data_IF_371104444384
#
_entry.id   IF_371104444384
#
_cell.length_a   1.000
_cell.length_b   1.000
_cell.length_c   1.000
_cell.angle_alpha   90.00
_cell.angle_beta   90.00
_cell.angle_gamma   90.00
#
_symmetry.space_group_name_H-M   'P 1'
#
loop_
_entity.id
_entity.type
_entity.pdbx_description
1 polymer ?
#
# COMPACT_ATOMS: atom_id res chain seq x y z
N UNK A 1 55.99 25.01 -15.63
CA UNK A 1 55.36 24.04 -15.41
C UNK A 1 54.89 23.93 -14.33
N UNK A 2 54.79 25.36 -13.02
CA UNK A 2 54.34 24.89 -11.82
C UNK A 2 52.55 25.48 -12.20
N UNK A 3 52.67 26.35 -13.37
CA UNK A 3 51.28 27.33 -13.25
C UNK A 3 49.98 26.23 -14.03
N UNK A 4 50.39 25.04 -14.58
CA UNK A 4 50.00 24.21 -15.66
C UNK A 4 49.36 23.10 -14.42
N UNK A 5 50.27 22.77 -13.15
CA UNK A 5 49.52 22.02 -12.12
C UNK A 5 48.91 22.36 -11.13
N UNK A 6 48.72 23.85 -11.31
CA UNK A 6 47.32 24.34 -10.02
C UNK A 6 46.63 24.49 -10.46
N UNK A 7 46.68 25.03 -12.17
CA UNK A 7 45.25 24.78 -13.21
C UNK A 7 44.59 23.24 -12.84
N UNK A 8 44.91 22.30 -12.96
CA UNK A 8 44.25 21.13 -12.86
C UNK A 8 43.69 21.01 -11.37
N UNK A 9 44.07 21.03 -10.36
CA UNK A 9 44.22 20.70 -9.12
C UNK A 9 42.74 21.83 -8.92
N UNK A 10 42.80 23.20 -9.32
CA UNK A 10 41.38 23.93 -9.00
C UNK A 10 39.72 23.27 -9.96
N UNK A 11 40.03 22.60 -10.95
CA UNK A 11 39.33 22.12 -11.96
C UNK A 11 38.58 21.07 -11.37
N UNK A 12 39.60 20.17 -10.49
CA UNK A 12 39.42 18.84 -9.99
C UNK A 12 37.94 19.05 -8.58
N UNK A 13 38.44 19.85 -8.11
CA UNK A 13 38.00 21.09 -6.96
C UNK A 13 36.58 21.00 -7.08
N UNK A 14 36.20 22.34 -8.25
CA UNK A 14 35.08 22.70 -8.58
C UNK A 14 34.42 21.81 -8.82
N UNK A 15 34.74 20.37 -9.88
CA UNK A 15 33.98 19.68 -10.64
C UNK A 15 33.36 18.44 -9.03
N UNK A 16 34.08 18.56 -7.93
CA UNK A 16 33.57 17.47 -7.00
C UNK A 16 32.77 18.57 -6.12
N UNK A 17 32.62 19.90 -6.05
CA UNK A 17 31.75 20.45 -5.30
C UNK A 17 30.73 20.33 -6.45
N UNK A 18 30.67 20.23 -7.39
CA UNK A 18 29.42 20.40 -8.48
C UNK A 18 29.09 19.25 -8.54
N UNK A 19 29.65 18.32 -8.20
CA UNK A 19 29.53 16.39 -7.99
C UNK A 19 28.46 16.29 -6.47
N UNK A 20 29.28 17.12 -5.51
CA UNK A 20 28.69 17.64 -4.02
C UNK A 20 27.20 18.45 -3.63
N UNK A 21 27.27 19.29 -4.91
CA UNK A 21 25.85 19.70 -5.04
C UNK A 21 25.02 19.33 -5.89
N UNK A 22 25.21 18.42 -6.88
CA UNK A 22 24.39 17.52 -7.81
C UNK A 22 23.98 16.09 -7.04
N UNK A 23 24.73 15.66 -5.84
CA UNK A 23 24.64 14.66 -5.53
C UNK A 23 23.35 15.15 -4.14
N UNK A 24 23.73 16.76 -3.49
CA UNK A 24 22.54 17.54 -2.62
C UNK A 24 21.01 17.55 -3.23
N UNK A 25 21.52 17.76 -4.45
CA UNK A 25 20.47 18.35 -5.52
C UNK A 25 19.59 17.21 -5.70
N UNK A 26 20.19 15.95 -5.97
CA UNK A 26 19.68 14.93 -6.10
C UNK A 26 18.88 14.04 -4.39
N UNK A 27 19.86 14.35 -3.39
CA UNK A 27 19.45 13.88 -2.33
C UNK A 27 17.85 14.69 -1.82
N UNK A 28 17.43 15.88 -2.93
CA UNK A 28 16.04 16.13 -2.70
C UNK A 28 15.15 15.57 -4.13
N UNK A 29 15.55 14.33 -3.78
CA UNK A 29 14.38 13.54 -4.79
C UNK A 29 13.13 13.72 -3.80
N UNK A 30 12.04 14.53 -4.90
CA UNK A 30 11.37 14.76 -4.03
C UNK A 30 10.43 14.09 -3.89
N UNK A 31 9.85 13.99 -2.18
CA UNK A 31 8.83 13.03 -1.33
C UNK A 31 7.67 13.23 -2.10
N UNK A 32 6.48 12.26 -2.01
CA UNK A 32 5.45 13.03 -2.83
C UNK A 32 4.89 14.29 -2.05
N UNK A 33 4.85 14.21 -0.60
CA UNK A 33 5.13 15.71 -0.02
C UNK A 33 6.39 16.21 1.10
N UNK A 34 6.66 17.04 0.24
CA UNK A 34 8.17 17.77 0.89
C UNK A 34 7.76 18.01 2.82
N UNK A 35 8.85 18.54 3.42
CA UNK A 35 8.60 18.18 4.79
C UNK A 35 7.79 19.21 5.31
N UNK A 36 8.13 20.47 4.70
CA UNK A 36 7.14 21.92 4.79
C UNK A 36 5.64 21.39 4.44
N UNK A 37 5.42 20.42 3.59
CA UNK A 37 4.10 20.29 3.56
C UNK A 37 3.42 19.18 4.09
N UNK A 38 4.26 18.02 4.63
CA UNK A 38 3.91 16.92 5.70
C UNK A 38 3.28 18.06 7.48
N UNK A 39 4.74 19.37 7.95
CA UNK A 39 4.23 19.48 8.75
C UNK A 39 2.99 20.93 8.87
N UNK A 40 2.79 21.02 7.72
CA UNK A 40 1.32 21.83 7.89
C UNK A 40 0.45 21.01 7.89
N UNK A 41 0.43 19.60 7.39
CA UNK A 41 -0.91 18.81 7.31
C UNK A 41 -0.72 18.36 8.82
N UNK A 42 0.09 18.18 9.63
CA UNK A 42 0.24 18.03 11.14
C UNK A 42 -0.59 18.69 12.16
N UNK A 43 -0.06 19.85 11.52
CA UNK A 43 -0.54 20.96 12.19
C UNK A 43 -1.95 21.64 12.19
N UNK A 44 -2.37 20.94 11.05
CA UNK A 44 -4.15 21.58 10.43
C UNK A 44 -4.98 21.38 11.50
N UNK A 45 -5.73 21.98 12.16
CA UNK A 45 -6.83 22.07 12.82
C UNK A 45 -8.22 21.65 12.23
N UNK A 46 -8.35 20.26 12.87
CA UNK A 46 -9.45 19.49 12.21
C UNK A 46 -10.79 19.82 13.10
N UNK A 47 -10.50 20.12 14.54
CA UNK A 47 -12.19 20.57 15.15
C UNK A 47 -11.52 21.07 16.33
N UNK A 48 -12.52 21.64 17.38
CA UNK A 48 -12.50 22.31 18.82
C UNK A 48 -12.97 20.98 19.82
N UNK A 49 -12.61 20.63 20.81
CA UNK A 49 -13.27 20.18 21.79
C UNK A 49 -12.77 20.92 22.79
N UNK A 50 -13.75 21.37 23.99
CA UNK A 50 -13.69 22.20 24.97
C UNK A 50 -12.49 22.80 25.48
N UNK A 51 -12.51 24.26 23.73
CA UNK A 51 -11.76 24.56 24.09
C UNK A 51 -10.16 24.38 23.08
N UNK A 52 -9.96 23.10 23.21
CA UNK A 52 -8.89 22.14 22.93
C UNK A 52 -8.78 22.17 21.20
N UNK A 53 -7.99 22.45 20.68
CA UNK A 53 -7.54 22.06 19.57
C UNK A 53 -7.78 20.37 19.14
N UNK A 54 -8.23 19.89 18.38
CA UNK A 54 -7.90 18.79 17.59
C UNK A 54 -6.62 18.75 16.33
N UNK A 55 -5.95 17.84 16.27
CA UNK A 55 -4.87 17.28 15.37
C UNK A 55 -4.56 16.38 14.65
N UNK A 56 -3.64 15.56 14.13
CA UNK A 56 -3.49 14.17 13.30
C UNK A 56 -2.42 14.36 14.54
N UNK A 57 -2.55 12.83 14.97
CA UNK A 57 -1.48 12.30 15.89
C UNK A 57 -0.23 11.84 14.27
N UNK A 58 1.18 12.44 15.11
CA UNK A 58 2.04 12.79 14.38
C UNK A 58 2.63 11.39 13.82
N UNK A 59 2.48 10.68 15.15
CA UNK A 59 3.31 9.27 15.62
C UNK A 59 2.14 8.20 14.78
N UNK A 60 0.83 8.51 14.85
CA UNK A 60 0.04 7.86 14.23
C UNK A 60 0.07 7.38 12.77
N UNK A 61 -1.20 6.49 12.75
CA UNK A 61 -0.84 5.78 11.10
C UNK A 61 -1.60 6.92 10.37
N UNK A 62 -2.20 7.91 10.27
CA UNK A 62 -2.94 8.90 9.41
C UNK A 62 -1.10 9.87 9.30
N UNK A 63 -0.29 9.51 9.96
CA UNK A 63 0.86 10.57 9.67
C UNK A 63 1.66 10.29 8.33
N UNK A 64 1.58 11.70 7.60
CA UNK A 64 2.07 11.46 6.08
C UNK A 64 3.39 11.16 6.02
N UNK A 65 4.19 11.03 7.58
CA UNK A 65 5.68 10.55 7.48
C UNK A 65 5.71 9.13 7.49
N UNK A 66 5.02 8.63 8.09
CA UNK A 66 5.08 7.26 7.97
C UNK A 66 4.70 6.61 7.00
N UNK A 67 4.11 6.44 5.86
CA UNK A 67 3.44 6.81 4.47
C UNK A 67 4.72 6.89 3.63
N UNK A 68 5.23 8.19 3.86
CA UNK A 68 6.63 8.70 3.21
C UNK A 68 7.80 7.84 3.22
N UNK A 69 7.75 7.25 4.57
CA UNK A 69 9.15 6.09 5.00
C UNK A 69 8.40 4.57 4.58
N UNK A 70 6.73 4.30 4.29
CA UNK A 70 6.81 3.04 3.72
C UNK A 70 7.31 3.27 2.37
N UNK A 71 7.08 4.31 1.60
CA UNK A 71 7.50 4.29 0.16
C UNK A 71 8.79 4.21 -0.27
N UNK A 72 9.52 5.37 0.66
CA UNK A 72 10.89 5.28 0.77
C UNK A 72 11.59 4.00 1.07
N UNK A 73 11.22 3.44 1.89
CA UNK A 73 11.67 1.98 2.32
C UNK A 73 11.29 0.98 0.69
N UNK A 74 9.96 1.07 -0.05
CA UNK A 74 9.56 0.27 -1.01
C UNK A 74 9.28 -0.92 -0.22
N UNK A 75 8.12 -0.55 1.11
CA UNK A 75 7.71 -1.99 1.16
C UNK A 75 6.62 -2.30 0.11
N UNK A 76 5.91 -1.15 -0.38
CA UNK A 76 4.46 -1.69 -1.55
C UNK A 76 5.02 -2.17 -2.76
N UNK A 77 6.23 -1.55 -3.06
CA UNK A 77 6.99 -2.19 -4.11
C UNK A 77 7.45 -3.62 -3.88
N UNK A 78 8.09 -3.97 -3.01
CA UNK A 78 8.40 -5.56 -2.79
C UNK A 78 7.47 -6.20 -2.57
N UNK A 79 6.52 -5.90 -1.37
CA UNK A 79 5.21 -6.68 -1.43
C UNK A 79 4.18 -6.69 -2.98
N UNK A 80 4.33 -5.92 -4.04
CA UNK A 80 3.38 -6.42 -5.30
C UNK A 80 4.35 -7.20 -6.17
N UNK A 81 5.61 -6.79 -5.96
CA UNK A 81 6.68 -7.30 -6.95
C UNK A 81 7.04 -8.74 -6.66
N UNK A 82 7.80 -8.66 -5.61
CA UNK A 82 8.08 -10.22 -5.21
C UNK A 82 7.89 -11.18 -4.21
N UNK A 83 6.28 -11.10 -3.64
CA UNK A 83 6.22 -11.52 -2.48
C UNK A 83 5.53 -12.80 -2.67
N UNK A 84 5.85 -14.17 -2.43
CA UNK A 84 5.82 -15.19 -2.83
C UNK A 84 4.62 -15.97 -2.98
N UNK A 85 3.38 -15.36 -2.66
CA UNK A 85 1.99 -15.52 -2.77
C UNK A 85 1.35 -15.03 -4.23
N UNK A 86 2.69 -14.38 -5.26
CA UNK A 86 2.15 -13.85 -6.65
C UNK A 86 2.75 -14.54 -7.47
N UNK A 87 2.18 -15.29 -8.10
CA UNK A 87 2.12 -15.94 -9.91
C UNK A 87 2.72 -14.72 -10.97
N UNK A 88 3.96 -14.80 -11.21
CA UNK A 88 3.92 -13.24 -11.64
C UNK A 88 3.72 -13.61 -13.29
N UNK A 89 2.88 -12.84 -14.07
CA UNK A 89 2.57 -13.48 -15.29
C UNK A 89 4.00 -12.25 -16.35
N UNK A 90 4.45 -13.20 -17.33
CA UNK A 90 5.11 -13.12 -18.46
C UNK A 90 4.50 -12.98 -20.03
N UNK A 91 4.54 -12.32 -20.54
CA UNK A 91 4.54 -12.54 -22.15
C UNK A 91 5.76 -13.13 -22.93
N UNK A 92 5.65 -14.13 -23.88
CA UNK A 92 6.68 -14.50 -24.56
C UNK A 92 6.23 -13.51 -26.34
N UNK A 93 7.58 -12.96 -26.30
CA UNK A 93 7.92 -12.69 -27.83
C UNK A 93 8.95 -12.95 -28.68
N UNK A 94 8.63 -14.01 -29.19
CA UNK A 94 9.50 -14.90 -30.48
C UNK A 94 9.77 -13.74 -31.56
N UNK A 95 10.90 -13.84 -31.23
CA UNK A 95 11.39 -12.45 -32.27
C UNK A 95 12.73 -13.21 -33.44
N UNK A 96 13.15 -12.74 -34.20
CA UNK A 96 13.86 -13.28 -35.71
C UNK A 96 14.98 -13.58 -34.61
N UNK A 97 15.11 -12.97 -33.91
CA UNK A 97 17.03 -12.43 -32.83
C UNK A 97 16.74 -13.57 -31.45
N UNK A 98 15.75 -14.28 -31.07
CA UNK A 98 15.68 -15.27 -30.13
C UNK A 98 14.26 -14.70 -29.13
N UNK A 99 13.98 -15.76 -28.41
CA UNK A 99 13.17 -15.44 -27.41
C UNK A 99 13.31 -14.80 -25.83
N UNK A 100 12.04 -13.55 -26.01
CA UNK A 100 12.08 -12.35 -25.35
C UNK A 100 10.60 -12.31 -24.30
N UNK A 101 11.25 -12.30 -22.77
CA UNK A 101 10.03 -12.35 -22.20
C UNK A 101 9.96 -10.78 -21.44
N UNK A 102 8.76 -10.46 -21.37
CA UNK A 102 8.01 -9.35 -21.41
C UNK A 102 7.17 -9.48 -19.80
N UNK A 103 7.48 -8.91 -18.82
CA UNK A 103 6.71 -8.61 -17.36
C UNK A 103 5.31 -8.08 -17.99
N UNK A 104 4.11 -8.84 -17.63
CA UNK A 104 2.91 -7.85 -17.36
C UNK A 104 2.21 -7.97 -16.13
N UNK A 105 2.60 -7.22 -14.76
CA UNK A 105 2.58 -7.28 -13.72
C UNK A 105 0.72 -6.99 -13.21
N UNK A 106 -0.17 -6.40 -14.42
CA UNK A 106 -2.02 -6.56 -14.27
C UNK A 106 -2.32 -8.24 -14.47
N UNK A 107 -1.61 -8.79 -15.01
CA UNK A 107 -2.51 -10.23 -15.45
C UNK A 107 -1.39 -11.08 -14.68
N UNK A 108 -0.98 -10.89 -13.29
CA UNK A 108 -0.15 -11.14 -12.29
C UNK A 108 -2.01 -12.29 -11.80
N UNK A 109 -1.48 -13.41 -11.09
CA UNK A 109 -2.29 -14.39 -10.50
C UNK A 109 -2.16 -14.40 -9.16
N UNK A 110 -2.81 -15.16 -8.25
CA UNK A 110 -2.41 -15.35 -6.94
C UNK A 110 -2.38 -16.75 -6.43
N UNK A 111 -0.78 -17.52 -5.93
CA UNK A 111 -1.14 -18.94 -5.79
C UNK A 111 -2.24 -19.34 -4.39
N UNK A 112 -3.03 -20.56 -4.97
CA UNK A 112 -3.61 -20.58 -3.99
C UNK A 112 -3.22 -22.11 -3.47
N UNK A 113 -2.32 -22.89 -3.70
CA UNK A 113 -1.67 -23.72 -2.84
C UNK A 113 -0.01 -23.46 -2.76
N UNK A 114 0.23 -23.77 -1.53
CA UNK A 114 2.01 -23.89 -1.20
C UNK A 114 2.41 -24.68 -2.28
N UNK A 115 3.82 -25.40 -1.95
CA UNK A 115 4.92 -26.29 -3.02
C UNK A 115 4.37 -27.27 -2.26
N UNK A 116 4.35 -27.53 -1.01
CA UNK A 116 3.92 -28.60 0.09
C UNK A 116 2.75 -29.72 -0.24
N UNK A 117 1.97 -28.90 -1.23
CA UNK A 117 0.50 -28.73 -1.55
C UNK A 117 -0.38 -28.26 -0.59
N UNK A 118 -0.47 -27.44 0.63
CA UNK A 118 -1.03 -27.10 1.52
C UNK A 118 -1.54 -26.00 1.22
N UNK A 119 -3.06 -25.84 1.32
CA UNK A 119 -3.96 -24.84 0.84
C UNK A 119 -3.45 -23.39 1.62
N UNK A 120 -2.93 -22.21 0.89
CA UNK A 120 -3.06 -21.00 1.30
C UNK A 120 -4.32 -20.48 1.74
N UNK A 121 -4.44 -20.05 2.86
CA UNK A 121 -5.43 -19.38 3.72
C UNK A 121 -6.68 -18.18 3.07
N UNK A 122 -7.69 -18.43 2.91
CA UNK A 122 -8.41 -17.73 2.06
C UNK A 122 -8.50 -16.28 2.15
N UNK A 123 -8.37 -15.61 3.57
CA UNK A 123 -7.78 -14.54 3.75
C UNK A 123 -6.38 -13.75 2.96
N UNK A 124 -5.09 -15.00 3.16
CA UNK A 124 -4.11 -14.28 2.53
C UNK A 124 -4.49 -14.63 0.74
N UNK A 125 -5.20 -15.56 0.21
CA UNK A 125 -5.54 -14.95 -1.14
C UNK A 125 -6.11 -13.89 -1.78
N UNK A 126 -7.13 -13.66 -0.87
CA UNK A 126 -8.22 -12.26 -1.22
C UNK A 126 -7.43 -11.34 -0.93
N UNK A 127 -6.72 -11.09 -0.04
CA UNK A 127 -5.57 -9.91 0.40
C UNK A 127 -4.47 -9.72 -1.11
N UNK A 128 -4.21 -10.75 -1.64
CA UNK A 128 -2.82 -10.57 -2.50
C UNK A 128 -3.79 -10.27 -3.59
N UNK A 129 -4.99 -11.04 -4.05
CA UNK A 129 -5.75 -10.08 -5.50
C UNK A 129 -6.25 -8.88 -5.30
N UNK A 130 -6.33 -8.79 -4.27
CA UNK A 130 -6.88 -7.02 -4.04
C UNK A 130 -5.72 -5.97 -4.18
N UNK A 131 -4.48 -6.55 -3.60
CA UNK A 131 -3.04 -5.96 -3.60
C UNK A 131 -3.19 -6.14 -5.53
N UNK A 132 -3.34 -6.99 -5.83
CA UNK A 132 -3.05 -6.76 -7.84
C UNK A 132 -3.95 -5.82 -8.06
N UNK A 133 -5.06 -5.90 -7.83
CA UNK A 133 -6.03 -4.96 -8.33
C UNK A 133 -5.80 -3.94 -7.67
N UNK A 134 -5.46 -3.10 -6.68
CA UNK A 134 -5.31 -2.03 -6.44
C UNK A 134 -4.17 -1.19 -7.05
N UNK A 135 -3.01 -1.86 -6.78
CA UNK A 135 -1.73 -1.85 -7.67
C UNK A 135 -1.25 -2.68 -8.99
N UNK A 136 -2.26 -2.21 -10.06
CA UNK A 136 -2.18 -2.96 -11.09
C UNK A 136 -0.72 -2.90 -11.69
N UNK A 137 0.62 -1.62 -11.51
CA UNK A 137 1.54 -1.53 -12.29
C UNK A 137 1.65 -2.08 -13.69
N UNK A 138 1.23 -1.22 -14.21
CA UNK A 138 1.34 -1.89 -16.08
C UNK A 138 2.75 -1.43 -16.55
N UNK A 139 3.21 -0.15 -16.26
CA UNK A 139 4.70 0.14 -16.45
C UNK A 139 5.53 -0.54 -15.93
N UNK A 140 5.37 -1.69 -14.83
CA UNK A 140 6.36 -2.53 -14.24
C UNK A 140 7.05 -1.44 -12.38
N UNK A 141 5.88 -0.41 -12.85
CA UNK A 141 6.50 0.38 -12.00
C UNK A 141 5.07 0.54 -10.49
N UNK A 142 5.04 0.69 -9.25
CA UNK A 142 4.45 0.83 -8.66
C UNK A 142 3.35 1.87 -9.12
N UNK A 143 2.53 1.17 -9.37
CA UNK A 143 1.12 2.27 -9.54
C UNK A 143 -0.40 1.82 -9.65
N UNK A 144 -1.30 2.78 -9.32
CA UNK A 144 -2.30 2.73 -8.81
C UNK A 144 -3.48 2.86 -10.25
N UNK A 145 -2.84 3.06 -11.38
CA UNK A 145 -3.51 3.76 -12.37
C UNK A 145 -3.57 2.22 -13.23
N UNK A 146 -4.63 2.11 -13.98
CA UNK A 146 -4.36 0.76 -14.36
C UNK A 146 -3.84 0.84 -15.91
N UNK A 147 -4.04 -0.16 -16.54
CA UNK A 147 -3.25 -0.42 -18.01
C UNK A 147 -4.37 0.50 -18.86
N UNK A 148 -3.74 1.18 -20.24
CA UNK A 148 -4.28 1.86 -20.99
C UNK A 148 -5.42 1.03 -21.45
N UNK A 149 -6.49 1.51 -22.03
CA UNK A 149 -7.84 0.72 -22.20
C UNK A 149 -8.83 -0.01 -21.59
N UNK A 150 -8.24 -0.17 -19.88
CA UNK A 150 -8.95 -0.91 -19.38
C UNK A 150 -10.33 0.04 -18.84
N UNK A 151 -11.33 -0.68 -18.83
CA UNK A 151 -12.28 0.26 -18.73
C UNK A 151 -13.07 -0.33 -17.01
N UNK A 152 -12.06 -1.34 -16.35
CA UNK A 152 -12.32 -1.50 -14.74
C UNK A 152 -11.90 -1.42 -13.99
N UNK A 153 -11.25 -0.29 -13.03
CA UNK A 153 -10.58 -0.20 -11.92
C UNK A 153 -11.01 0.40 -10.61
N UNK A 154 -10.70 0.55 -9.41
CA UNK A 154 -11.42 1.05 -8.47
C UNK A 154 -10.18 2.85 -8.77
N UNK A 155 -9.73 3.15 -8.84
CA UNK A 155 -8.70 4.39 -9.44
C UNK A 155 -10.01 4.77 -10.40
N UNK A 156 -10.49 4.17 -11.65
CA UNK A 156 -11.46 4.47 -12.04
C UNK A 156 -12.25 4.96 -11.61
N UNK A 157 -13.07 4.03 -10.60
CA UNK A 157 -14.20 4.35 -10.13
C UNK A 157 -14.13 5.89 -9.16
N UNK A 158 -13.15 5.56 -8.39
CA UNK A 158 -13.17 6.81 -7.20
C UNK A 158 -13.25 8.06 -8.49
N UNK A 159 -12.37 8.64 -9.64
CA UNK A 159 -12.14 9.55 -10.24
C UNK A 159 -13.55 9.74 -11.12
N UNK A 160 -14.21 8.89 -11.51
CA UNK A 160 -15.86 9.68 -11.92
C UNK A 160 -16.27 10.64 -11.42
N UNK A 161 -17.11 11.43 -12.16
CA UNK A 161 -17.76 12.34 -11.73
C UNK A 161 -18.31 12.72 -10.50
N UNK A 162 -19.54 11.33 -10.28
CA UNK A 162 -20.66 11.22 -9.35
C UNK A 162 -20.03 11.05 -8.22
N UNK A 163 -18.59 9.79 -8.37
CA UNK A 163 -17.61 9.68 -7.05
C UNK A 163 -16.63 10.22 -6.71
N UNK A 164 -16.00 11.23 -7.47
CA UNK A 164 -14.93 11.78 -7.23
C UNK A 164 -15.45 12.71 -5.70
N UNK A 165 -16.52 13.62 -5.59
CA UNK A 165 -16.64 14.25 -5.00
C UNK A 165 -16.73 13.26 -3.59
N UNK A 166 -17.13 12.11 -3.30
CA UNK A 166 -17.05 11.13 -2.41
C UNK A 166 -16.09 10.78 -1.94
N UNK A 167 -14.93 10.00 -2.70
CA UNK A 167 -13.75 9.31 -3.14
C UNK A 167 -13.18 9.34 -1.90
N UNK A 168 -12.93 10.47 -0.93
CA UNK A 168 -11.80 10.69 0.37
C UNK A 168 -13.17 9.95 1.36
N UNK A 169 -14.40 10.34 1.11
CA UNK A 169 -15.69 9.61 2.27
C UNK A 169 -15.27 7.55 1.80
N UNK A 170 -15.33 7.83 0.75
CA UNK A 170 -15.23 6.09 0.53
C UNK A 170 -13.46 5.79 0.81
N UNK A 171 -12.69 6.27 0.92
CA UNK A 171 -11.56 6.12 1.22
C UNK A 171 -11.48 5.63 2.57
N UNK A 172 -11.73 6.90 3.36
CA UNK A 172 -11.78 6.83 5.17
C UNK A 172 -12.95 5.91 5.37
N UNK A 173 -13.47 5.67 5.09
CA UNK A 173 -15.07 4.38 5.34
C UNK A 173 -13.79 2.80 5.30
N UNK A 174 -13.14 2.68 4.01
CA UNK A 174 -12.64 1.41 3.85
C UNK A 174 -11.35 1.79 5.26
N UNK A 175 -10.43 2.22 5.15
CA UNK A 175 -9.28 2.75 5.85
C UNK A 175 -9.94 2.26 7.47
N UNK A 176 -11.10 3.17 8.19
CA UNK A 176 -12.35 2.65 9.39
C UNK A 176 -12.87 1.14 8.98
N UNK A 177 -13.00 0.43 8.16
CA UNK A 177 -13.60 -0.81 8.17
C UNK A 177 -12.21 -1.91 8.30
N UNK A 178 -10.70 -1.01 7.96
CA UNK A 178 -9.64 -1.97 7.80
C UNK A 178 -8.87 -2.18 9.15
N UNK A 179 -9.41 -1.00 10.31
CA UNK A 179 -9.54 -0.90 11.91
C UNK A 179 -10.61 -1.59 12.26
N UNK A 180 -11.16 -1.83 11.42
CA UNK A 180 -12.19 -2.77 12.40
C UNK A 180 -13.40 -2.15 13.10
N UNK A 181 -13.68 -0.95 12.39
CA UNK A 181 -14.79 0.06 12.78
C UNK A 181 -15.86 0.21 11.94
N UNK A 182 -16.62 -0.47 12.13
CA UNK A 182 -18.42 -0.85 11.84
C UNK A 182 -18.77 0.29 10.71
N UNK A 183 -17.98 1.05 9.68
CA UNK A 183 -19.22 2.00 9.14
C UNK A 183 -20.18 1.14 8.23
N UNK A 184 -21.61 2.12 8.24
CA UNK A 184 -22.65 1.66 7.11
C UNK A 184 -22.40 1.99 5.84
N UNK A 185 -20.84 1.44 5.19
CA UNK A 185 -21.00 1.34 3.69
C UNK A 185 -21.37 -0.21 3.01
N UNK A 186 -22.31 0.02 2.20
CA UNK A 186 -23.15 -1.37 1.57
C UNK A 186 -23.27 -1.28 0.14
N UNK A 187 -22.91 -2.19 -0.69
CA UNK A 187 -23.38 -3.01 -1.78
C UNK A 187 -24.77 -2.73 -1.67
N UNK A 188 -25.67 -2.25 -2.66
CA UNK A 188 -27.48 -2.63 -2.64
C UNK A 188 -27.54 -3.00 -4.19
N UNK A 189 -28.66 -3.91 -4.21
CA UNK A 189 -28.69 -4.15 -5.25
C UNK A 189 -27.94 -5.70 -6.05
N UNK A 190 -28.98 -6.13 -7.13
CA UNK A 190 -28.12 -7.21 -7.72
C UNK A 190 -26.86 -7.38 -8.15
N UNK A 191 -25.76 -8.13 -7.69
CA UNK A 191 -24.66 -8.20 -8.07
C UNK A 191 -24.50 -7.70 -9.90
N UNK A 192 -23.46 -6.89 -10.13
CA UNK A 192 -23.49 -6.72 -11.40
C UNK A 192 -24.27 -4.95 -12.28
N UNK A 193 -25.11 -4.97 -12.80
CA UNK A 193 -25.45 -3.92 -13.80
C UNK A 193 -27.00 -3.46 -12.88
N UNK A 194 -26.39 -2.08 -12.24
CA UNK A 194 -27.48 -1.59 -11.10
C UNK A 194 -27.18 -1.66 -10.11
N UNK A 195 -26.11 -2.10 -9.32
CA UNK A 195 -25.95 -2.11 -7.87
C UNK A 195 -25.46 -0.60 -7.28
N UNK A 196 -25.42 -0.76 -6.27
CA UNK A 196 -25.64 1.26 -5.70
C UNK A 196 -24.09 1.16 -4.80
N UNK A 197 -23.52 1.57 -4.55
CA UNK A 197 -23.10 2.47 -3.12
C UNK A 197 -23.19 2.97 -2.50
N UNK A 198 -23.67 2.63 -1.33
CA UNK A 198 -24.43 3.18 -0.42
C UNK A 198 -24.06 3.52 0.76
N UNK A 199 -23.73 4.61 1.34
CA UNK A 199 -23.46 5.14 2.79
C UNK A 199 -24.53 5.50 3.74
N UNK A 200 -24.43 5.35 4.54
CA UNK A 200 -25.54 5.81 5.66
C UNK A 200 -24.83 6.83 6.72
N UNK A 201 -25.99 7.40 7.65
CA UNK A 201 -25.49 7.90 8.45
C UNK A 201 -25.18 6.64 9.68
N UNK A 202 -24.59 7.19 10.70
CA UNK A 202 -24.27 6.09 11.73
C UNK A 202 -25.49 5.34 12.08
N UNK A 203 -26.73 6.33 12.10
CA UNK A 203 -27.83 5.62 12.53
C UNK A 203 -28.67 4.33 11.43
N UNK A 204 -27.93 4.14 10.67
CA UNK A 204 -28.50 3.63 9.46
C UNK A 204 -29.95 3.93 8.84
N UNK A 205 -30.07 5.22 9.49
CA UNK A 205 -31.74 5.77 8.96
C UNK A 205 -31.24 7.04 7.76
N UNK A 206 -30.39 7.76 7.56
CA UNK A 206 -30.09 8.72 6.95
C UNK A 206 -29.00 7.99 6.13
N UNK A 207 -29.57 7.96 4.47
CA UNK A 207 -28.31 8.21 3.22
C UNK A 207 -27.27 9.24 3.02
N UNK A 208 -26.45 9.19 3.12
CA UNK A 208 -25.08 10.21 3.15
C UNK A 208 -25.51 10.68 1.45
N UNK A 209 -25.08 9.17 1.10
CA UNK A 209 -25.09 9.10 -0.65
C UNK A 209 -25.20 7.76 -1.06
N UNK A 210 -25.86 7.71 -2.23
CA UNK A 210 -26.11 6.63 -2.85
C UNK A 210 -25.66 6.77 -4.70
N UNK A 211 -24.18 6.00 -4.93
CA UNK A 211 -23.26 6.24 -6.46
C UNK A 211 -23.82 4.96 -6.89
N UNK A 212 -23.96 5.04 -8.27
CA UNK A 212 -23.91 3.55 -9.40
C UNK A 212 -22.64 3.55 -9.16
N UNK A 213 -22.27 1.73 -9.41
CA UNK A 213 -21.45 0.76 -9.42
C UNK A 213 -20.82 0.94 -11.19
N UNK A 214 -22.11 1.70 -12.18
CA UNK A 214 -21.49 1.79 -13.15
C UNK A 214 -21.26 2.76 -13.35
N UNK A 215 -20.07 2.85 -14.71
CA UNK A 215 -19.52 4.20 -15.06
C UNK A 215 -19.30 4.21 -17.02
N UNK A 216 -19.83 5.26 -17.12
CA UNK A 216 -20.48 5.08 -18.54
C UNK A 216 -19.11 6.46 -19.55
N UNK A 217 -18.69 5.12 -20.72
CA UNK A 217 -17.51 5.84 -21.09
C UNK A 217 -18.00 5.68 -22.18
N UNK A 218 -17.55 6.81 -23.21
CA UNK A 218 -17.44 7.29 -24.73
C UNK A 218 -16.19 6.71 -25.79
N UNK A 219 -16.85 6.34 -26.59
CA UNK A 219 -15.88 5.86 -27.50
C UNK A 219 -16.73 6.24 -29.08
N UNK A 220 -15.70 6.39 -29.53
CA UNK A 220 -15.78 6.82 -31.23
C UNK A 220 -15.94 5.70 -32.35
N UNK A 221 -16.61 5.27 -32.82
CA UNK A 221 -16.70 4.31 -33.56
C UNK A 221 -16.85 4.57 -34.96
N UNK A 222 -16.02 4.28 -35.83
CA UNK A 222 -15.98 4.31 -37.21
C UNK A 222 -14.41 4.64 -37.58
N UNK A 223 -14.28 4.45 -39.00
CA UNK A 223 -13.13 5.06 -39.75
C UNK A 223 -13.91 5.39 -41.38
N UNK A 224 -13.46 7.22 -40.73
CA UNK A 224 -14.07 8.14 -42.56
C UNK A 224 -14.91 9.16 -41.62
N UNK A 225 -15.82 9.65 -42.23
CA UNK A 225 -16.46 10.87 -42.31
C UNK A 225 -17.76 10.59 -41.62
N UNK A 226 -18.28 9.20 -41.42
CA UNK A 226 -19.08 8.59 -40.55
C UNK A 226 -18.59 8.42 -39.10
N UNK A 227 -18.22 9.36 -37.73
CA UNK A 227 -17.96 8.99 -36.78
C UNK A 227 -19.51 9.18 -35.60
N UNK A 228 -19.67 7.49 -35.06
CA UNK A 228 -20.89 7.36 -34.15
C UNK A 228 -19.87 7.81 -33.04
N UNK A 229 -20.70 8.59 -31.70
CA UNK A 229 -20.24 8.47 -30.29
C UNK A 229 -21.02 7.87 -29.62
N UNK A 230 -20.83 6.39 -29.43
CA UNK A 230 -21.19 5.29 -28.45
C UNK A 230 -21.23 6.05 -26.82
N UNK A 231 -22.24 5.42 -26.24
CA UNK A 231 -22.06 5.79 -24.88
C UNK A 231 -22.12 3.96 -23.96
N UNK A 232 -21.08 3.35 -23.65
CA UNK A 232 -21.73 2.16 -22.70
C UNK A 232 -20.87 2.42 -21.14
N UNK A 233 -22.21 2.09 -21.01
CA UNK A 233 -22.19 2.12 -19.56
C UNK A 233 -21.27 0.34 -18.57
N UNK A 234 -20.27 0.54 -18.23
CA UNK A 234 -19.35 -0.24 -17.80
C UNK A 234 -19.21 -1.00 -16.01
N UNK A 235 -20.00 -1.64 -15.48
CA UNK A 235 -20.40 -2.12 -13.94
C UNK A 235 -18.95 -2.32 -13.91
N UNK A 236 -18.09 -1.25 -12.42
CA UNK A 236 -16.69 -1.36 -11.75
C UNK A 236 -16.86 -2.77 -10.47
N UNK A 237 -16.69 -4.01 -11.16
CA UNK A 237 -16.98 -5.23 -10.60
C UNK A 237 -15.06 -5.51 -9.76
N UNK A 238 -14.00 -4.21 -10.09
CA UNK A 238 -12.81 -4.42 -9.34
C UNK A 238 -13.14 -3.67 -7.69
N UNK A 239 -14.17 -2.34 -8.05
CA UNK A 239 -14.25 -1.50 -7.42
C UNK A 239 -15.22 -2.48 -5.84
N UNK A 240 -15.78 -2.74 -6.77
CA UNK A 240 -17.13 -3.58 -5.62
C UNK A 240 -16.58 -4.66 -4.92
N UNK A 241 -15.25 -5.43 -5.50
CA UNK A 241 -14.69 -6.46 -4.94
C UNK A 241 -13.98 -5.94 -3.66
N UNK A 242 -13.01 -4.57 -3.90
CA UNK A 242 -12.24 -4.17 -3.02
C UNK A 242 -13.39 -3.74 -1.87
N UNK A 243 -14.36 -3.14 -1.80
CA UNK A 243 -15.06 -2.68 -0.71
C UNK A 243 -15.71 -3.73 -0.59
N UNK A 244 -16.15 -4.72 -0.62
CA UNK A 244 -16.56 -5.87 -0.35
C UNK A 244 -15.43 -7.04 0.55
N UNK A 245 -14.18 -5.96 0.34
CA UNK A 245 -12.83 -7.16 0.67
C UNK A 245 -13.15 -6.35 2.52
N UNK A 246 -12.70 -5.25 1.83
CA UNK A 246 -12.64 -4.23 3.45
C UNK A 246 -13.93 -4.02 4.26
N UNK A 247 -15.25 -4.45 4.06
CA UNK A 247 -16.58 -4.54 4.84
C UNK A 247 -16.38 -5.74 5.30
N UNK A 248 -15.23 -6.58 4.47
CA UNK A 248 -15.03 -8.03 5.80
C UNK A 248 -14.47 -8.09 6.56
N UNK A 249 -13.86 -7.16 6.13
CA UNK A 249 -12.22 -6.70 7.36
C UNK A 249 -12.82 -6.60 9.08
N UNK A 250 -13.83 -5.94 9.40
CA UNK A 250 -14.68 -5.54 10.11
C UNK A 250 -14.88 -6.70 11.40
N UNK A 251 -15.20 -8.02 10.67
CA UNK A 251 -15.34 -9.57 11.41
C UNK A 251 -13.94 -9.78 11.86
N UNK A 252 -14.02 -9.46 13.15
CA UNK A 252 -12.93 -10.45 13.84
C UNK A 252 -11.90 -11.43 14.01
N UNK A 253 -12.68 -12.24 13.03
CA UNK A 253 -11.90 -13.50 12.72
C UNK A 253 -11.27 -13.20 11.32
N UNK A 254 -11.44 -11.95 10.94
CA UNK A 254 -10.01 -11.95 9.66
C UNK A 254 -9.58 -11.06 10.15
N UNK A 255 -8.84 -9.94 11.14
CA UNK A 255 -8.42 -9.29 11.71
C UNK A 255 -7.06 -10.13 12.06
N UNK A 256 -7.67 -11.13 12.68
CA UNK A 256 -6.63 -12.42 13.46
C UNK A 256 -6.03 -12.96 12.96
N UNK A 257 -6.82 -12.72 11.02
CA UNK A 257 -6.14 -14.44 10.00
C UNK A 257 -5.11 -13.46 8.86
N UNK A 258 -4.65 -12.41 9.30
CA UNK A 258 -4.01 -11.36 8.88
C UNK A 258 -2.44 -12.09 8.28
N UNK A 259 -2.05 -13.18 8.84
CA UNK A 259 -1.06 -14.32 8.98
C UNK A 259 -0.33 -13.60 10.72
N UNK A 260 -1.17 -13.10 11.60
CA UNK A 260 -0.64 -12.76 13.08
C UNK A 260 -1.46 -13.67 13.49
N UNK A 261 -0.75 -14.53 14.32
CA UNK A 261 -0.95 -15.32 15.43
C UNK A 261 -1.14 -14.40 16.41
N UNK A 262 -2.64 -14.83 17.24
CA UNK A 262 -2.63 -14.23 18.22
C UNK A 262 -1.65 -13.87 19.61
N UNK A 263 -0.16 -14.25 19.42
CA UNK A 263 0.69 -14.43 20.12
C UNK A 263 1.89 -13.39 19.39
N UNK A 264 1.68 -12.68 18.09
CA UNK A 264 2.64 -12.06 17.71
C UNK A 264 2.92 -10.49 18.41
N UNK A 265 4.01 -10.12 18.69
CA UNK A 265 4.02 -8.31 19.08
C UNK A 265 4.37 -7.62 17.92
N UNK A 266 3.99 -6.30 18.16
CA UNK A 266 4.10 -5.32 16.86
C UNK A 266 5.34 -5.30 16.47
N UNK A 267 6.79 -5.71 17.42
CA UNK A 267 8.46 -5.89 17.02
C UNK A 267 8.39 -6.95 15.83
N UNK A 268 7.70 -8.00 16.54
CA UNK A 268 7.57 -9.69 15.76
C UNK A 268 7.26 -9.18 14.66
N UNK A 269 5.83 -8.64 14.16
CA UNK A 269 5.27 -8.36 12.85
C UNK A 269 6.26 -7.61 12.26
N UNK A 270 6.96 -6.68 12.76
CA UNK A 270 7.73 -5.76 11.66
C UNK A 270 8.79 -6.43 11.50
N UNK A 271 9.52 -6.87 12.55
CA UNK A 271 10.47 -7.79 11.99
C UNK A 271 10.37 -8.66 10.91
N UNK A 272 9.36 -9.78 10.85
CA UNK A 272 9.02 -10.57 9.66
C UNK A 272 8.10 -9.78 8.55
N UNK A 273 7.98 -8.53 8.40
CA UNK A 273 7.45 -7.89 7.45
C UNK A 273 5.77 -8.32 7.60
N UNK A 274 5.11 -9.23 8.85
CA UNK A 274 3.76 -9.59 8.50
C UNK A 274 2.70 -8.87 8.36
N UNK A 275 2.97 -7.36 9.00
CA UNK A 275 2.25 -6.01 9.56
C UNK A 275 1.96 -5.60 7.69
N UNK A 276 2.87 -5.98 6.07
CA UNK A 276 2.07 -6.01 5.03
C UNK A 276 1.65 -7.03 4.68
N UNK A 277 0.65 -7.38 5.48
CA UNK A 277 -0.30 -8.84 5.07
C UNK A 277 -1.75 -8.17 5.99
N UNK A 278 -1.58 -6.97 6.51
CA UNK A 278 -2.49 -6.22 7.34
C UNK A 278 -3.36 -5.58 6.09
N UNK A 279 -5.00 -5.42 6.26
CA UNK A 279 -5.31 -5.04 5.22
C UNK A 279 -5.06 -3.23 5.41
N UNK A 280 -4.80 -2.93 6.32
CA UNK A 280 -4.72 -1.69 6.73
C UNK A 280 -3.42 -1.07 6.04
N UNK A 281 -2.11 -1.91 6.24
CA UNK A 281 -0.96 -1.39 5.62
C UNK A 281 -1.67 -1.01 3.85
N UNK A 282 -2.50 -1.75 3.38
CA UNK A 282 -2.78 -1.85 1.78
C UNK A 282 -3.53 -0.79 1.72
N UNK A 283 -4.49 -0.61 2.45
CA UNK A 283 -5.45 0.59 1.91
C UNK A 283 -4.26 1.77 2.40
N UNK A 284 -4.00 1.93 3.20
CA UNK A 284 -3.19 3.08 3.45
C UNK A 284 -1.79 3.32 2.30
N UNK A 285 -1.27 2.89 2.39
CA UNK A 285 -0.39 2.95 0.64
C UNK A 285 -1.04 3.37 -0.49
N UNK A 286 -2.34 2.73 -0.79
CA UNK A 286 -3.14 3.07 -1.55
C UNK A 286 -3.73 4.49 -1.76
N UNK A 287 -4.52 4.83 -0.50
CA UNK A 287 -4.16 6.55 -0.28
C UNK A 287 -3.51 7.51 -0.07
N UNK A 288 -2.05 6.78 -0.07
CA UNK A 288 -0.82 7.75 -0.01
C UNK A 288 -1.09 7.58 -1.27
N UNK A 289 -0.53 6.63 -2.46
CA UNK A 289 -0.71 6.93 -3.91
C UNK A 289 -1.88 7.33 -4.61
N UNK A 290 -3.38 7.64 -3.95
CA UNK A 290 -3.79 8.74 -4.15
C UNK A 290 -4.31 9.79 -4.56
N UNK A 291 -3.85 10.15 -2.88
CA UNK A 291 -3.68 11.43 -2.82
C UNK A 291 -2.52 12.45 -3.42
N UNK A 292 -2.62 13.53 -3.92
CA UNK A 292 -1.55 13.81 -4.46
C UNK A 292 -0.90 15.32 -3.70
N UNK A 293 -1.65 15.82 -2.96
CA UNK A 293 -1.48 16.91 -2.76
C UNK A 293 -1.44 17.17 -0.92
N UNK A 294 -1.31 18.56 -0.09
CA UNK A 294 -1.52 18.61 0.78
C UNK A 294 -3.10 18.72 1.33
N UNK A 295 -3.71 19.86 0.21
CA UNK A 295 -5.53 20.01 0.46
C UNK A 295 -6.17 18.55 0.63
N UNK A 296 -5.66 17.56 -0.17
CA UNK A 296 -6.36 16.37 -0.61
C UNK A 296 -6.17 15.55 0.52
N UNK A 297 -4.61 15.79 1.28
CA UNK A 297 -4.33 14.61 2.73
C UNK A 297 -5.26 15.64 3.91
N UNK A 298 -5.20 16.91 3.96
CA UNK A 298 -6.23 17.44 5.08
C UNK A 298 -7.40 16.95 4.83
N UNK A 299 -8.39 17.31 3.67
CA UNK A 299 -9.57 16.47 3.43
C UNK A 299 -9.73 15.49 3.44
N UNK A 300 -9.11 14.33 3.28
CA UNK A 300 -9.32 13.13 3.69
C UNK A 300 -9.71 13.15 5.45
N UNK A 301 -8.10 13.29 5.65
CA UNK A 301 -7.97 13.12 7.51
C UNK A 301 -9.38 14.06 8.23
N UNK A 302 -10.03 14.60 7.64
CA UNK A 302 -11.19 15.49 7.93
C UNK A 302 -12.73 14.36 7.75
N UNK A 303 -12.21 13.72 6.79
CA UNK A 303 -13.66 12.92 6.40
C UNK A 303 -13.42 11.75 7.57
N UNK A 304 -12.33 11.25 7.63
CA UNK A 304 -11.81 9.95 8.88
C UNK A 304 -12.45 10.73 9.99
N UNK A 305 -11.90 11.96 10.75
CA UNK A 305 -12.38 12.46 12.27
C UNK A 305 -13.97 12.30 12.14
N UNK A 306 -14.61 13.39 11.10
CA UNK A 306 -16.32 13.00 11.11
C UNK A 306 -17.02 12.05 10.92
N UNK A 307 -16.61 10.82 10.21
CA UNK A 307 -17.46 9.22 10.35
C UNK A 307 -16.89 8.72 11.85
N UNK A 308 -15.33 8.76 12.11
CA UNK A 308 -15.12 8.67 13.47
C UNK A 308 -15.71 8.85 14.42
N UNK A 309 -16.26 10.39 14.87
CA UNK A 309 -17.36 11.00 15.48
C UNK A 309 -18.46 10.54 15.51
N UNK A 310 -18.86 10.70 14.14
CA UNK A 310 -20.78 9.90 13.68
C UNK A 310 -20.68 8.56 14.15
N UNK A 311 -19.45 7.42 14.38
CA UNK A 311 -19.71 6.10 14.89
C UNK A 311 -19.40 6.29 16.43
N UNK A 312 -18.69 6.93 17.09
CA UNK A 312 -18.72 7.03 18.43
C UNK A 312 -20.35 7.78 19.48
N UNK A 313 -20.42 8.73 18.47
CA UNK A 313 -21.85 9.22 19.01
C UNK A 313 -23.31 8.37 19.27
N UNK A 314 -23.07 7.43 18.07
CA UNK A 314 -23.66 6.48 18.11
C UNK A 314 -23.53 5.05 18.81
N UNK A 315 -22.71 4.77 19.15
CA UNK A 315 -22.48 3.88 20.23
C UNK A 315 -22.32 4.45 21.36
N UNK A 316 -22.57 5.08 21.69
CA UNK A 316 -22.60 6.15 22.92
C UNK A 316 -23.65 5.93 23.26
N UNK A 317 -25.19 6.77 22.33
CA UNK A 317 -26.22 6.66 22.13
C UNK A 317 -27.32 4.67 22.54
N UNK A 318 -26.37 3.94 21.29
CA UNK A 318 -26.93 2.49 21.72
C UNK A 318 -26.10 1.67 22.90
N UNK A 319 -25.12 2.32 24.14
CA UNK A 319 -24.32 1.71 25.09
C UNK A 319 -23.83 0.83 25.48
N UNK A 320 -23.03 0.32 23.71
CA UNK A 320 -22.01 -0.49 23.51
C UNK A 320 -20.54 -0.14 23.81
N UNK A 321 -20.48 -0.71 25.52
CA UNK A 321 -18.96 -0.20 25.79
C UNK A 321 -18.07 -0.80 24.89
N UNK A 322 -17.84 -2.03 24.45
CA UNK A 322 -16.82 -2.52 24.41
C UNK A 322 -16.40 -1.96 22.62
N UNK A 323 -17.72 -1.73 21.65
CA UNK A 323 -17.49 -0.68 20.42
C UNK A 323 -16.96 0.70 21.01
N UNK A 324 -17.48 1.31 21.95
CA UNK A 324 -17.50 2.38 22.20
C UNK A 324 -15.56 2.72 22.74
N UNK A 325 -15.01 1.44 23.45
CA UNK A 325 -13.35 1.80 23.68
C UNK A 325 -12.72 1.22 22.47
N UNK A 326 -13.28 0.56 21.65
CA UNK A 326 -12.27 0.36 20.51
C UNK A 326 -12.44 1.75 19.20
N UNK A 327 -13.60 2.09 19.54
CA UNK A 327 -13.38 3.59 19.38
C UNK A 327 -12.42 4.96 19.31
N UNK A 328 -12.65 4.72 21.09
CA UNK A 328 -11.43 5.57 21.82
C UNK A 328 -9.72 5.38 21.40
N UNK A 329 -9.77 4.15 21.35
CA UNK A 329 -8.49 3.45 21.60
C UNK A 329 -7.76 3.84 20.00
N UNK A 330 -8.80 3.69 18.79
CA UNK A 330 -8.68 4.47 17.25
C UNK A 330 -8.50 5.87 17.57
N UNK A 331 -9.01 6.58 18.31
CA UNK A 331 -9.26 8.09 18.47
C UNK A 331 -7.58 8.68 18.64
N UNK A 332 -7.02 7.94 19.89
CA UNK A 332 -6.34 7.92 20.64
C UNK A 332 -4.77 7.70 19.59
N UNK A 333 -4.75 6.96 18.71
CA UNK A 333 -3.89 6.51 18.02
C UNK A 333 -3.74 7.68 16.81
N UNK A 334 -4.78 8.44 16.10
CA UNK A 334 -4.99 8.70 15.05
C UNK A 334 -5.01 10.55 15.66
N UNK A 335 -5.92 11.07 16.23
CA UNK A 335 -5.75 12.11 17.24
C UNK A 335 -5.29 12.54 17.97
N UNK A 336 -4.43 13.61 18.59
CA UNK A 336 -4.30 14.33 19.37
C UNK A 336 -4.73 15.82 19.88
N UNK A 337 -4.92 16.36 20.75
CA UNK A 337 -5.08 17.79 21.34
C UNK A 337 -3.11 18.37 20.74
N UNK A 338 -3.44 19.43 20.32
CA UNK A 338 -2.40 20.21 19.81
C UNK A 338 -1.44 20.78 21.08
N UNK A 339 -2.05 20.28 21.92
CA UNK A 339 -1.21 20.97 23.62
C UNK A 339 0.04 19.81 23.80
N UNK A 340 -0.51 18.42 23.17
CA UNK A 340 0.30 17.71 23.38
C UNK A 340 1.02 17.15 22.65
N UNK A 341 1.17 17.62 21.51
CA UNK A 341 1.88 17.20 19.99
C UNK A 341 3.63 18.09 20.11
N UNK A 342 3.56 18.92 20.83
CA UNK A 342 4.93 19.19 21.65
C UNK A 342 5.78 17.96 21.99
N UNK A 343 5.33 17.34 22.96
CA UNK A 343 6.24 15.97 22.89
C UNK A 343 6.12 14.90 22.51
N UNK A 344 5.52 14.79 21.06
CA UNK A 344 5.57 13.75 19.80
C UNK A 344 6.42 14.49 19.14
N UNK A 345 7.10 15.75 18.88
CA UNK A 345 7.71 16.35 17.80
C UNK A 345 9.22 15.54 18.36
N UNK A 346 9.62 15.53 19.66
CA UNK A 346 11.00 15.22 20.62
C UNK A 346 11.16 13.44 20.26
N UNK A 347 10.09 13.19 20.23
CA UNK A 347 10.06 11.09 19.83
C UNK A 347 10.16 10.88 18.08
N UNK A 348 9.88 11.46 17.38
CA UNK A 348 9.77 11.73 15.89
C UNK A 348 10.94 12.22 15.58
N UNK A 349 11.93 12.96 16.13
CA UNK A 349 13.25 13.32 15.53
C UNK A 349 14.17 11.99 16.02
N UNK A 350 13.78 10.95 17.31
CA UNK A 350 14.39 10.13 16.93
C UNK A 350 14.03 8.69 16.38
N UNK A 351 12.74 8.84 15.86
CA UNK A 351 12.22 7.84 14.46
C UNK A 351 12.94 7.95 13.73
N UNK A 352 12.92 9.55 13.00
CA UNK A 352 13.39 10.32 11.99
C UNK A 352 14.78 9.80 11.64
N UNK A 353 16.03 10.15 12.94
CA UNK A 353 17.12 9.82 13.49
C UNK A 353 17.75 8.29 12.94
N UNK A 354 16.38 7.62 13.36
CA UNK A 354 17.15 5.89 13.85
C UNK A 354 16.41 5.36 12.01
N UNK A 355 15.39 6.14 11.75
CA UNK A 355 15.20 5.70 9.58
C UNK A 355 16.34 6.29 9.08
N UNK A 356 16.84 7.56 9.32
CA UNK A 356 18.04 7.94 8.38
C UNK A 356 20.13 7.13 8.86
N UNK A 357 19.79 6.70 10.01
CA UNK A 357 21.15 5.73 10.52
C UNK A 357 20.19 4.64 9.38
N UNK A 358 19.10 3.65 9.59
CA UNK A 358 18.63 2.46 8.76
C UNK A 358 18.73 2.73 7.11
N UNK A 359 18.87 3.98 6.46
CA UNK A 359 19.73 4.60 5.35
C UNK A 359 21.19 4.93 5.44
N UNK A 360 21.69 5.05 6.37
CA UNK A 360 23.00 5.01 6.15
C UNK A 360 24.00 3.72 6.17
N UNK A 361 22.85 2.75 7.11
CA UNK A 361 23.47 1.22 6.72
C UNK A 361 23.35 0.66 4.92
N UNK A 362 22.19 1.31 4.93
CA UNK A 362 21.39 0.58 3.78
C UNK A 362 22.51 1.37 2.23
N UNK A 363 23.35 2.45 2.50
CA UNK A 363 23.57 3.01 1.62
C UNK A 363 25.31 2.71 2.03
N UNK A 364 25.82 2.32 2.90
CA UNK A 364 27.43 2.20 3.28
C UNK A 364 27.42 0.20 2.45
N UNK A 365 27.38 0.50 1.81
CA UNK A 365 28.36 -0.46 0.56
C UNK A 365 28.12 -2.09 0.80
N UNK A 366 27.32 -2.90 1.41
CA UNK A 366 27.63 -4.34 1.03
C UNK A 366 25.95 -5.14 0.66
N UNK A 367 25.00 -4.29 0.51
CA UNK A 367 23.67 -4.69 -0.10
C UNK A 367 23.69 -5.49 -1.52
N UNK A 368 24.67 -4.88 -2.83
CA UNK A 368 24.53 -5.45 -4.02
C UNK A 368 25.29 -6.93 -3.67
N UNK A 369 25.84 -7.28 -2.65
CA UNK A 369 26.84 -8.64 -2.85
C UNK A 369 25.59 -9.78 -2.17
N UNK A 370 25.00 -9.38 -1.62
CA UNK A 370 23.95 -10.37 -0.72
C UNK A 370 22.66 -10.47 -1.86
N UNK A 371 22.07 -9.35 -3.14
CA UNK A 371 21.37 -9.65 -3.93
C UNK A 371 21.79 -10.38 -5.22
N UNK A 372 23.11 -10.19 -5.42
CA UNK A 372 23.75 -10.68 -6.45
C UNK A 372 24.42 -12.03 -6.06
N UNK A 373 24.97 -12.39 -4.84
CA UNK A 373 24.93 -13.85 -4.39
C UNK A 373 24.00 -14.80 -4.27
N UNK A 374 22.51 -14.16 -3.89
CA UNK A 374 21.13 -14.37 -4.09
C UNK A 374 20.91 -14.84 -5.35
N UNK A 375 21.40 -14.06 -6.57
CA UNK A 375 20.79 -14.07 -8.11
C UNK A 375 21.82 -15.25 -8.46
N UNK A 376 22.85 -15.64 -8.10
CA UNK A 376 23.74 -16.35 -8.37
C UNK A 376 23.60 -18.20 -7.61
N UNK A 377 23.14 -18.37 -6.26
CA UNK A 377 23.03 -19.01 -5.55
C UNK A 377 21.62 -20.21 -6.01
N UNK A 378 20.54 -19.54 -7.08
CA UNK A 378 19.40 -20.33 -6.47
C UNK A 378 18.53 -20.21 -8.12
N UNK A 379 19.81 -20.76 -9.63
CA UNK A 379 19.38 -21.05 -10.54
C UNK A 379 19.92 -22.52 -10.73
N UNK A 380 19.37 -23.89 -11.12
CA UNK A 380 19.87 -24.56 -11.48
C UNK A 380 18.87 -25.11 -12.94
N UNK A 381 19.54 -25.12 -13.67
CA UNK A 381 18.76 -25.26 -15.41
C UNK A 381 18.65 -26.76 -15.41
N UNK A 382 17.97 -27.40 -14.97
CA UNK A 382 17.54 -28.63 -15.12
C UNK A 382 17.39 -29.02 -16.70
N UNK A 383 17.74 -29.29 -17.43
CA UNK A 383 17.65 -29.84 -19.23
C UNK A 383 16.81 -31.39 -19.52
N UNK A 384 15.60 -31.32 -19.05
CA UNK A 384 14.71 -32.50 -19.16
C UNK A 384 14.14 -32.12 -20.58
N UNK A 385 14.79 -33.23 -21.68
CA UNK A 385 13.88 -33.47 -23.27
C UNK A 385 13.61 -34.88 -22.96
N UNK A 386 12.05 -34.63 -23.19
CA UNK A 386 11.19 -35.77 -23.97
C UNK A 386 10.02 -35.27 -24.49
N UNK A 387 10.17 -35.48 -26.07
CA UNK A 387 9.43 -35.30 -26.76
C UNK A 387 8.65 -33.59 -27.06
N UNK A 388 9.52 -33.14 -28.23
CA UNK A 388 8.93 -31.72 -28.57
C UNK A 388 8.01 -30.46 -27.97
N UNK A 389 8.16 -31.09 -26.93
CA UNK A 389 7.40 -29.58 -26.24
C UNK A 389 8.08 -29.24 -24.93
N UNK A 390 9.12 -28.10 -24.87
CA UNK A 390 9.86 -28.14 -23.73
C UNK A 390 9.08 -26.96 -22.83
N UNK A 391 8.26 -27.32 -22.03
CA UNK A 391 7.80 -26.53 -20.56
C UNK A 391 9.10 -26.08 -19.55
N UNK A 392 9.39 -24.57 -19.83
CA UNK A 392 10.41 -24.48 -18.70
C UNK A 392 9.68 -24.15 -17.16
N UNK A 393 9.78 -24.87 -16.35
CA UNK A 393 9.49 -25.16 -15.02
C UNK A 393 10.07 -24.15 -14.33
N UNK A 394 9.70 -22.59 -13.84
CA UNK A 394 10.43 -22.38 -12.89
C UNK A 394 10.34 -22.32 -11.67
N UNK A 395 10.69 -23.06 -10.73
CA UNK A 395 10.44 -23.50 -9.38
C UNK A 395 11.38 -22.66 -8.57
N UNK A 396 11.05 -21.70 -7.54
CA UNK A 396 11.61 -20.83 -6.84
C UNK A 396 11.66 -21.43 -5.35
N UNK A 397 12.82 -21.99 -4.85
CA UNK A 397 12.78 -22.67 -3.35
C UNK A 397 12.98 -21.60 -2.48
N UNK A 398 11.76 -21.08 -1.98
CA UNK A 398 12.02 -20.38 -0.80
C UNK A 398 12.81 -20.31 0.96
N UNK A 399 14.28 -20.17 0.59
CA UNK A 399 15.32 -20.25 1.60
C UNK A 399 15.17 -19.98 2.60
N UNK A 400 14.03 -18.99 2.45
CA UNK A 400 14.10 -18.36 3.90
C UNK A 400 13.65 -19.16 5.20
N UNK A 401 12.77 -20.14 4.52
CA UNK A 401 12.71 -20.92 6.01
C UNK A 401 13.83 -21.81 6.37
N UNK A 402 14.75 -22.35 5.49
CA UNK A 402 15.95 -23.31 6.00
C UNK A 402 17.05 -22.67 6.52
N UNK A 403 17.52 -20.75 6.13
CA UNK A 403 18.22 -20.30 6.77
C UNK A 403 18.16 -20.06 8.25
N UNK A 404 16.80 -19.97 8.58
CA UNK A 404 16.28 -19.51 10.26
C UNK A 404 16.09 -20.92 10.63
N UNK A 405 15.60 -21.67 10.38
CA UNK A 405 15.55 -23.35 11.07
C UNK A 405 17.15 -24.23 11.63
N UNK A 406 18.27 -23.40 10.46
CA UNK A 406 19.58 -24.33 10.87
C UNK A 406 20.25 -22.88 11.82
N UNK A 407 20.05 -21.92 11.60
CA UNK A 407 20.89 -20.71 13.05
C UNK A 407 19.67 -20.68 14.58
N UNK A 408 18.82 -21.33 14.77
CA UNK A 408 18.10 -21.63 15.68
C UNK A 408 18.08 -23.06 16.59
N UNK A 409 18.32 -23.76 15.81
CA UNK A 409 19.17 -24.88 16.26
C UNK A 409 20.40 -24.88 17.45
N UNK A 410 21.15 -23.79 16.46
CA UNK A 410 22.61 -23.80 17.02
C UNK A 410 22.65 -23.04 18.50
N UNK A 411 21.52 -22.50 18.50
CA UNK A 411 21.60 -21.18 19.87
C UNK A 411 20.91 -22.53 20.86
N UNK A 412 20.42 -23.00 20.83
CA UNK A 412 19.36 -23.43 21.60
C UNK A 412 20.32 -25.11 22.55
N UNK A 413 21.37 -25.38 21.95
CA UNK A 413 22.37 -26.90 22.28
C UNK A 413 23.40 -26.63 23.13
N UNK A 414 23.84 -25.16 23.57
CA UNK A 414 24.19 -24.64 24.80
C UNK A 414 24.17 -24.47 26.09
N UNK A 415 23.31 -24.43 26.19
CA UNK A 415 22.32 -24.16 27.99
C UNK A 415 22.14 -25.62 28.73
N UNK A 416 21.86 -26.55 27.72
CA UNK A 416 22.07 -27.86 28.47
C UNK A 416 23.30 -28.55 28.81
N UNK A 417 24.32 -28.10 29.38
CA UNK A 417 25.54 -28.80 29.58
C UNK A 417 26.53 -28.03 30.27
N UNK A 418 26.03 -27.72 31.14
CA UNK A 418 27.06 -28.01 32.78
C UNK A 418 26.07 -27.74 34.18
#
# INVERSE_FOLDING_TARGET
>A
MHALKKQTNIGALLLRWFLIGFILLMHTVHGKFTEDEINRILKTEIDRIKEKTVVVNPNGPLSPQKLCAYKKNGYIHNKRFFAPEINTYFSLIDNNSGICYIRDPPRDRVYTKEKNGKKVSKYIIEYHKKLIEMFPSPKQKISIFPAEGCTDSFTLFLNSPPVKEHAYMILASLLLQAEGINVPLSLNGANGNGQTLVLSAADRNTVVFSLKMNISFSFTLGSGSSKSEETKDVYQESAASIIRFFKNCTDGSRIQKGGVCEESTLADEFQNGLFMNRALFLISSYIFEYINDEKGMSSFIQRVYELTCSQYYNVKKSKDSIKAEKIEAFFDRYFVFKENHLNSEYSLQREKKSSDLMIEIQDSNELPLIMILFLKSNYVIEKGSRNNTVFGKLSTVPIWSEYFYKNHSAHNVEKQKK
#
